data_IF_429505846559
#
_entry.id   IF_429505846559
#
_cell.length_a   1.000
_cell.length_b   1.000
_cell.length_c   1.000
_cell.angle_alpha   90.00
_cell.angle_beta   90.00
_cell.angle_gamma   90.00
#
_symmetry.space_group_name_H-M   'P 1'
#
loop_
_entity.id
_entity.type
_entity.pdbx_description
1 polymer ?
#
# COMPACT_ATOMS: atom_id res chain seq x y z
N UNK A 1 41.99 -36.05 -5.61
CA UNK A 1 41.21 -34.63 -4.67
C UNK A 1 40.48 -34.98 -5.69
N UNK A 2 38.73 -35.83 -5.50
CA UNK A 2 37.50 -35.39 -6.37
C UNK A 2 36.27 -35.24 -5.00
N UNK A 3 36.18 -33.69 -5.16
CA UNK A 3 35.28 -32.99 -4.45
C UNK A 3 33.75 -33.45 -5.19
N UNK A 4 32.84 -34.62 -4.45
CA UNK A 4 31.27 -34.60 -5.00
C UNK A 4 30.37 -33.50 -4.43
N UNK A 5 29.54 -33.03 -5.56
CA UNK A 5 28.92 -31.84 -5.22
C UNK A 5 27.13 -32.53 -5.26
N UNK A 6 26.48 -32.32 -4.18
CA UNK A 6 25.19 -32.82 -3.76
C UNK A 6 24.02 -31.99 -4.49
N UNK A 7 22.95 -32.11 -5.35
CA UNK A 7 22.12 -31.26 -6.01
C UNK A 7 21.37 -31.31 -4.84
N UNK A 8 21.14 -30.17 -4.23
CA UNK A 8 19.99 -29.63 -3.13
C UNK A 8 18.47 -29.35 -4.39
N UNK A 9 17.36 -30.41 -4.11
CA UNK A 9 16.06 -30.08 -5.14
C UNK A 9 15.47 -28.95 -4.31
N UNK A 10 15.22 -27.29 -4.75
CA UNK A 10 14.66 -26.63 -4.16
C UNK A 10 13.31 -26.40 -4.49
N UNK A 11 12.28 -27.27 -3.56
CA UNK A 11 10.81 -27.83 -4.44
C UNK A 11 10.13 -26.25 -4.15
N UNK A 12 10.43 -25.23 -5.08
CA UNK A 12 9.95 -23.81 -5.35
C UNK A 12 8.31 -24.30 -5.64
N UNK A 13 7.32 -24.05 -4.47
CA UNK A 13 5.94 -24.11 -4.58
C UNK A 13 5.64 -22.52 -5.56
N UNK A 14 5.49 -23.04 -6.38
CA UNK A 14 5.05 -22.08 -7.50
C UNK A 14 3.80 -21.85 -7.03
N UNK A 15 3.59 -21.06 -6.36
CA UNK A 15 2.00 -19.88 -6.30
C UNK A 15 2.05 -19.30 -7.45
N UNK A 16 1.21 -19.69 -8.75
CA UNK A 16 1.24 -19.12 -10.07
C UNK A 16 0.40 -17.84 -9.70
N UNK A 17 0.92 -17.04 -9.69
CA UNK A 17 -0.08 -15.70 -9.81
C UNK A 17 -0.34 -15.43 -10.62
N UNK A 18 -1.13 -15.45 -11.51
CA UNK A 18 -2.00 -14.95 -12.64
C UNK A 18 -2.21 -13.89 -12.44
N UNK A 19 -1.14 -13.19 -12.68
CA UNK A 19 -1.16 -11.61 -12.83
C UNK A 19 -2.03 -11.39 -14.42
N UNK A 20 -3.15 -10.66 -14.32
CA UNK A 20 -3.82 -10.26 -15.58
C UNK A 20 -2.78 -8.94 -15.95
N UNK A 21 -2.53 -9.38 -17.56
CA UNK A 21 -1.06 -8.90 -17.76
C UNK A 21 -1.77 -7.49 -17.34
N UNK A 22 -0.54 -6.77 -17.07
CA UNK A 22 -0.58 -5.25 -17.08
C UNK A 22 -1.37 -4.42 -15.70
N UNK A 23 -1.31 -4.78 -14.59
CA UNK A 23 -2.20 -4.70 -13.82
C UNK A 23 -1.34 -3.91 -12.39
N UNK A 24 -1.55 -3.03 -11.75
CA UNK A 24 -0.64 -2.16 -10.37
C UNK A 24 -1.41 -1.71 -9.70
N UNK A 25 -0.79 -1.17 -8.26
CA UNK A 25 -1.06 -0.29 -7.71
C UNK A 25 -0.35 0.77 -7.98
N UNK A 26 -1.17 2.46 -8.42
CA UNK A 26 -0.10 3.77 -7.95
C UNK A 26 -0.19 4.32 -7.24
N UNK A 27 1.08 4.38 -6.60
CA UNK A 27 1.12 4.97 -5.33
C UNK A 27 2.02 6.17 -5.45
N UNK A 28 0.70 7.58 -5.38
CA UNK A 28 1.08 8.79 -5.91
C UNK A 28 1.42 9.34 -4.89
N UNK A 29 3.61 10.05 -4.61
CA UNK A 29 3.60 10.33 -3.30
C UNK A 29 4.95 11.86 -3.87
N UNK A 30 5.21 12.42 -3.10
CA UNK A 30 6.20 13.13 -3.32
C UNK A 30 7.43 12.43 -3.34
N UNK A 31 9.10 13.00 -4.07
CA UNK A 31 10.07 12.23 -3.69
C UNK A 31 10.88 12.53 -2.62
N UNK A 32 10.92 13.30 -2.06
CA UNK A 32 11.26 13.93 -0.89
C UNK A 32 10.31 14.84 0.02
N UNK A 33 10.56 14.97 1.20
CA UNK A 33 9.82 15.73 2.02
C UNK A 33 10.80 16.43 3.50
N UNK A 34 10.61 18.18 3.42
CA UNK A 34 11.23 18.84 3.84
C UNK A 34 10.40 18.85 5.23
N UNK A 35 10.48 18.51 6.56
CA UNK A 35 10.10 18.20 7.44
C UNK A 35 9.05 19.98 7.85
N UNK A 36 8.26 20.01 8.26
CA UNK A 36 7.23 21.05 8.85
C UNK A 36 7.36 22.24 7.37
N UNK A 37 7.13 21.41 6.44
CA UNK A 37 7.21 22.30 5.29
C UNK A 37 6.16 21.65 4.47
N UNK A 38 6.84 19.97 3.65
CA UNK A 38 6.37 19.71 2.63
C UNK A 38 4.81 19.16 3.06
N UNK A 39 4.12 19.49 2.60
CA UNK A 39 2.68 18.33 2.73
C UNK A 39 3.31 16.88 2.11
N UNK A 40 3.06 15.94 2.87
CA UNK A 40 3.07 14.48 2.26
C UNK A 40 1.46 14.30 1.85
N UNK A 41 1.23 14.13 0.49
CA UNK A 41 -0.29 12.98 0.36
C UNK A 41 0.10 11.44 -0.28
N UNK A 42 -0.20 10.58 0.11
CA UNK A 42 -0.10 9.24 -0.49
C UNK A 42 -1.42 8.91 -0.88
N UNK A 43 -1.07 8.65 -2.37
CA UNK A 43 -2.62 7.89 -2.79
C UNK A 43 -2.15 6.66 -3.63
N UNK A 44 -3.21 6.22 -2.78
CA UNK A 44 -3.69 4.47 -3.59
C UNK A 44 -4.64 4.42 -4.70
N UNK A 45 -4.51 4.06 -5.59
CA UNK A 45 -5.11 3.46 -6.61
C UNK A 45 -5.11 2.67 -8.09
N UNK A 46 -6.16 1.55 -7.96
CA UNK A 46 -6.15 0.78 -9.25
C UNK A 46 -5.63 1.38 -10.26
N UNK A 47 -4.43 0.77 -11.10
CA UNK A 47 -4.11 1.28 -12.46
C UNK A 47 -5.13 1.15 -13.53
N UNK A 48 -6.46 0.17 -13.26
CA UNK A 48 -6.73 -0.55 -14.35
C UNK A 48 -8.41 -0.22 -14.14
N UNK A 49 -9.07 0.74 -14.61
CA UNK A 49 -10.86 0.88 -14.91
C UNK A 49 -11.55 -0.01 -14.32
N UNK A 50 -10.86 -1.45 -15.24
CA UNK A 50 -12.40 -2.84 -15.41
C UNK A 50 -11.85 -3.02 -13.88
N UNK A 51 -10.96 -2.78 -13.05
CA UNK A 51 -10.56 -3.57 -12.00
C UNK A 51 -11.85 -2.74 -10.32
N UNK A 52 -12.54 -1.61 -10.70
CA UNK A 52 -13.05 -0.57 -9.41
C UNK A 52 -14.07 -1.22 -9.22
N UNK A 53 -14.87 -2.23 -9.88
CA UNK A 53 -16.19 -2.85 -9.04
C UNK A 53 -15.37 -3.83 -8.11
N UNK A 54 -14.25 -4.38 -8.41
CA UNK A 54 -14.38 -5.53 -7.45
C UNK A 54 -12.90 -5.60 -6.53
N UNK A 55 -12.97 -4.50 -6.15
CA UNK A 55 -12.25 -4.02 -4.81
C UNK A 55 -12.90 -3.81 -4.22
N UNK A 56 -12.56 -4.70 -2.77
CA UNK A 56 -13.21 -4.66 -1.73
C UNK A 56 -12.56 -3.78 -0.48
N UNK A 57 -11.28 -3.80 -1.24
CA UNK A 57 -10.33 -3.55 -0.09
C UNK A 57 -8.96 -3.11 -0.26
N UNK A 58 -8.81 -1.63 0.60
CA UNK A 58 -7.48 -1.20 -0.06
C UNK A 58 -6.70 -0.59 1.58
N UNK A 59 -5.67 -0.99 1.63
CA UNK A 59 -4.85 -1.20 2.69
C UNK A 59 -3.55 -0.08 2.09
N UNK A 60 -3.29 0.41 3.17
CA UNK A 60 -1.83 1.48 3.32
C UNK A 60 -1.32 0.81 3.85
N UNK A 61 0.49 0.55 3.38
CA UNK A 61 1.44 0.58 4.52
C UNK A 61 2.57 1.27 4.33
N UNK A 62 3.49 1.44 5.60
CA UNK A 62 4.66 2.04 5.68
C UNK A 62 5.79 1.33 6.26
N UNK A 63 7.05 1.73 5.68
CA UNK A 63 8.52 0.95 6.29
C UNK A 63 9.28 1.80 6.39
N UNK A 64 9.98 2.48 7.69
CA UNK A 64 10.75 3.26 7.94
C UNK A 64 12.31 2.96 7.37
N UNK A 65 12.57 3.58 6.73
CA UNK A 65 13.85 3.32 6.44
C UNK A 65 15.18 2.73 7.74
N UNK A 66 14.97 3.25 8.80
CA UNK A 66 15.92 2.42 10.25
C UNK A 66 15.40 0.97 10.24
N UNK A 67 14.08 0.43 9.71
CA UNK A 67 13.96 -1.21 9.91
C UNK A 67 14.47 -1.79 9.29
N UNK A 68 15.62 -2.92 10.10
CA UNK A 68 16.39 -3.75 9.25
C UNK A 68 15.92 -5.26 8.74
N UNK A 69 14.61 -5.16 8.91
CA UNK A 69 13.64 -6.32 8.44
C UNK A 69 12.79 -6.20 7.13
N UNK A 70 13.27 -6.85 6.16
CA UNK A 70 12.26 -6.85 4.85
C UNK A 70 10.66 -7.68 5.31
N UNK A 71 10.86 -7.82 6.55
CA UNK A 71 9.78 -8.62 6.79
C UNK A 71 8.56 -7.30 7.76
N UNK A 72 8.71 -6.72 7.99
CA UNK A 72 7.51 -5.47 8.91
C UNK A 72 7.29 -4.57 7.97
N UNK A 73 6.39 -4.81 7.08
CA UNK A 73 5.46 -3.23 6.59
C UNK A 73 4.30 -3.41 7.78
N UNK A 74 4.22 -1.88 8.17
CA UNK A 74 3.29 -1.78 9.34
C UNK A 74 1.94 -1.36 8.78
N UNK A 75 1.24 -1.88 8.87
CA UNK A 75 -0.46 -1.22 8.49
C UNK A 75 -0.95 0.79 8.96
N UNK A 76 -1.24 1.08 8.39
CA UNK A 76 -1.09 2.35 8.63
C UNK A 76 -2.70 2.64 9.14
N UNK A 77 -3.24 2.31 7.46
CA UNK A 77 -4.92 2.26 7.19
C UNK A 77 -5.62 1.80 6.35
N UNK A 78 -6.72 1.33 6.63
CA UNK A 78 -7.49 0.43 5.41
C UNK A 78 -8.79 0.80 5.48
N UNK A 79 -9.48 0.60 3.93
CA UNK A 79 -10.53 0.56 3.58
C UNK A 79 -11.16 -0.34 3.16
N UNK A 80 -12.35 -0.97 3.85
CA UNK A 80 -13.32 -1.92 3.50
C UNK A 80 -14.50 -1.64 2.77
N UNK A 81 -14.88 -2.26 1.65
CA UNK A 81 -16.32 -1.97 1.24
C UNK A 81 -17.39 -3.08 1.61
N UNK A 82 -18.42 -3.14 1.91
CA UNK A 82 -19.05 -3.91 2.73
C UNK A 82 -20.52 -3.80 2.09
N UNK A 83 -20.90 -4.87 0.99
CA UNK A 83 -22.19 -4.64 -0.05
C UNK A 83 -22.78 -3.85 0.58
N UNK A 84 -22.72 -2.75 -0.46
CA UNK A 84 -23.75 -1.60 -0.49
C UNK A 84 -23.61 -0.67 0.75
N UNK A 85 -22.66 -0.62 1.62
CA UNK A 85 -22.62 0.53 2.61
C UNK A 85 -21.06 0.99 2.66
N UNK A 86 -21.35 2.51 3.11
CA UNK A 86 -20.03 2.92 2.60
C UNK A 86 -18.90 2.07 3.59
N UNK A 87 -17.43 3.37 2.90
CA UNK A 87 -16.52 2.93 3.30
C UNK A 87 -16.08 2.89 4.72
N UNK A 88 -15.86 1.43 5.69
CA UNK A 88 -15.09 1.61 6.46
C UNK A 88 -13.83 1.83 6.76
N UNK A 89 -13.23 2.47 7.74
CA UNK A 89 -12.14 2.98 8.06
C UNK A 89 -11.47 2.33 9.42
N UNK A 90 -10.70 1.58 9.17
CA UNK A 90 -9.71 1.06 9.96
C UNK A 90 -8.39 1.94 10.31
N UNK A 91 -8.27 1.88 11.21
CA UNK A 91 -6.79 2.97 11.60
C UNK A 91 -5.97 2.05 12.35
N UNK A 92 -4.98 1.16 11.73
CA UNK A 92 -4.19 0.76 12.92
C UNK A 92 -2.84 1.39 13.46
N UNK A 93 -2.27 2.75 12.54
CA UNK A 93 -1.35 3.59 13.03
C UNK A 93 -2.35 4.31 14.37
N UNK A 94 -2.05 4.07 15.95
CA UNK A 94 -3.11 5.06 16.15
C UNK A 94 -1.95 6.41 16.49
N UNK A 95 -0.96 6.13 16.45
CA UNK A 95 -0.25 7.29 16.77
C UNK A 95 -0.37 8.71 15.47
N UNK A 96 -0.38 7.79 14.16
CA UNK A 96 -0.35 8.76 13.41
C UNK A 96 -2.02 9.27 13.32
N UNK A 97 -3.25 8.52 13.69
CA UNK A 97 -4.16 8.59 13.36
C UNK A 97 -4.90 9.91 14.75
N UNK A 98 -4.01 9.88 15.66
CA UNK A 98 -4.39 11.14 16.10
C UNK A 98 -3.13 12.43 16.35
N UNK A 99 -2.44 12.22 15.00
CA UNK A 99 -1.27 13.48 14.77
C UNK A 99 -2.11 14.45 14.38
N UNK A 100 -2.45 15.98 14.81
CA UNK A 100 -2.81 16.96 13.85
C UNK A 100 -2.20 17.35 13.16
N UNK A 101 -3.31 17.65 11.73
CA UNK A 101 -2.89 17.48 10.33
C UNK A 101 -2.56 16.47 9.73
N UNK A 102 -3.20 15.33 10.06
CA UNK A 102 -3.24 13.90 9.32
C UNK A 102 -4.84 13.70 9.49
N UNK A 103 -5.16 13.49 7.93
CA UNK A 103 -6.36 13.37 7.50
C UNK A 103 -6.10 12.40 6.22
N UNK A 104 -7.12 11.09 6.24
CA UNK A 104 -7.03 10.07 5.25
C UNK A 104 -9.09 10.56 4.79
N UNK A 105 -8.68 10.34 3.24
CA UNK A 105 -9.94 10.16 2.64
C UNK A 105 -9.74 8.99 1.67
N UNK A 106 -11.00 7.89 1.28
CA UNK A 106 -10.91 7.18 0.07
C UNK A 106 -12.42 6.55 -0.26
N UNK A 107 -12.72 6.21 -1.26
CA UNK A 107 -14.10 6.19 -1.82
C UNK A 107 -13.91 4.92 -2.16
N UNK A 108 -14.26 3.52 -1.98
CA UNK A 108 -14.25 1.94 -3.01
C UNK A 108 -15.62 2.02 -3.78
N UNK A 109 -16.31 3.00 -3.25
CA UNK A 109 -17.78 2.85 -4.06
C UNK A 109 -18.35 3.54 -5.24
N UNK A 110 -17.38 3.86 -5.61
CA UNK A 110 -17.17 4.81 -6.35
C UNK A 110 -16.18 4.25 -8.35
N UNK A 111 -16.55 4.53 -9.41
CA UNK A 111 -16.22 4.44 -10.61
C UNK A 111 -14.73 4.44 -10.59
N UNK A 112 -14.01 5.23 -9.41
CA UNK A 112 -12.50 5.51 -9.23
C UNK A 112 -11.99 5.14 -8.08
N UNK A 113 -11.80 4.13 -7.29
CA UNK A 113 -11.56 4.17 -5.96
C UNK A 113 -10.37 4.66 -5.83
N UNK A 114 -10.29 4.63 -4.72
CA UNK A 114 -8.83 5.34 -3.84
C UNK A 114 -8.80 5.27 -2.50
N UNK A 115 -7.51 5.28 -2.10
CA UNK A 115 -7.26 5.75 -0.32
C UNK A 115 -6.15 6.30 -0.45
N UNK A 116 -6.77 7.54 0.36
CA UNK A 116 -5.82 9.10 0.05
C UNK A 116 -5.00 9.01 1.98
N UNK A 117 -4.06 9.28 2.30
CA UNK A 117 -3.26 9.65 3.82
C UNK A 117 -3.06 10.88 3.17
N UNK A 118 -2.87 12.03 4.14
CA UNK A 118 -2.05 13.04 3.71
C UNK A 118 -1.75 13.59 5.54
N UNK A 119 -0.76 14.32 5.22
CA UNK A 119 -0.39 15.22 6.06
C UNK A 119 0.43 16.29 6.07
N UNK A 120 -0.30 17.37 6.70
CA UNK A 120 -0.28 18.87 6.27
C UNK A 120 1.28 18.85 6.43
N UNK A 121 1.60 19.65 5.46
CA UNK A 121 3.27 20.34 6.17
C UNK A 121 3.48 20.70 7.01
N UNK A 122 3.15 21.66 8.19
CA UNK A 122 3.60 22.20 9.52
C UNK A 122 3.59 20.73 10.05
N UNK A 123 2.85 19.75 10.19
CA UNK A 123 2.86 18.37 10.92
C UNK A 123 3.86 17.66 10.22
N UNK A 124 4.53 17.58 8.91
CA UNK A 124 5.21 16.71 8.74
C UNK A 124 6.71 16.66 9.58
N UNK A 125 7.00 15.14 9.37
CA UNK A 125 8.24 15.03 10.69
C UNK A 125 9.15 13.74 9.54
N UNK A 126 10.58 13.73 10.17
CA UNK A 126 11.85 13.02 9.19
C UNK A 126 11.04 12.11 9.28
N UNK A 127 10.44 11.21 10.61
CA UNK A 127 10.21 9.83 10.27
C UNK A 127 9.10 9.47 9.42
N UNK A 128 8.15 10.47 8.94
CA UNK A 128 7.00 10.58 7.61
C UNK A 128 7.85 10.06 6.62
N UNK A 129 9.68 10.06 6.40
CA UNK A 129 9.94 9.45 4.83
C UNK A 129 9.79 8.03 5.06
N UNK A 130 10.21 7.27 4.52
CA UNK A 130 10.18 5.69 4.43
C UNK A 130 9.52 4.92 2.72
N UNK A 131 9.15 3.78 2.90
CA UNK A 131 8.79 3.42 1.74
C UNK A 131 7.23 3.24 2.28
N UNK A 132 6.20 3.65 0.92
CA UNK A 132 4.84 3.22 1.06
C UNK A 132 4.37 2.41 0.33
N UNK A 133 3.47 1.70 0.44
CA UNK A 133 3.03 0.03 -0.25
C UNK A 133 1.40 0.37 -0.02
N UNK A 134 0.73 0.45 -0.97
CA UNK A 134 -1.02 -0.10 -1.58
C UNK A 134 -1.00 -1.39 -1.28
N UNK A 135 -1.61 -1.91 -1.08
CA UNK A 135 -2.46 -3.32 -1.07
C UNK A 135 -3.88 -3.01 -1.41
N UNK A 136 -4.33 -4.19 -2.38
CA UNK A 136 -5.87 -4.23 -2.68
C UNK A 136 -5.91 -5.50 -2.84
N UNK A 137 -7.20 -5.78 -2.46
CA UNK A 137 -8.01 -6.90 -2.08
C UNK A 137 -9.58 -6.61 -2.50
N UNK A 138 -9.77 -7.85 -3.50
CA UNK A 138 -10.75 -7.94 -4.19
C UNK A 138 -11.39 -9.19 -4.81
N UNK A 139 -12.26 -9.59 -5.34
CA UNK A 139 -12.78 -10.96 -6.35
C UNK A 139 -12.95 -10.24 -7.47
N UNK A 140 -11.73 -10.74 -8.13
CA UNK A 140 -11.13 -10.44 -9.58
C UNK A 140 -11.51 -11.78 -10.62
N UNK A 141 -12.22 -11.68 -11.92
CA UNK A 141 -12.04 -12.52 -12.66
C UNK A 141 -12.96 -13.51 -12.05
N UNK A 142 -13.27 -14.69 -12.19
CA UNK A 142 -13.85 -16.08 -11.58
C UNK A 142 -13.16 -16.48 -10.26
N UNK A 143 -13.27 -15.35 -8.82
CA UNK A 143 -13.43 -15.77 -7.72
C UNK A 143 -12.04 -15.45 -7.40
N UNK A 144 -11.08 -15.02 -7.98
CA UNK A 144 -9.56 -15.20 -7.54
C UNK A 144 -9.24 -13.82 -6.58
N UNK A 145 -8.69 -14.44 -5.45
CA UNK A 145 -8.47 -13.04 -4.71
C UNK A 145 -7.00 -12.68 -5.05
N UNK A 146 -6.88 -11.38 -5.84
CA UNK A 146 -5.66 -10.96 -6.00
C UNK A 146 -5.07 -9.20 -4.82
N UNK A 147 -3.98 -9.70 -4.95
CA UNK A 147 -2.87 -8.88 -4.04
C UNK A 147 -2.38 -8.27 -4.83
N UNK A 148 -2.16 -6.96 -5.06
CA UNK A 148 -1.18 -6.18 -6.07
C UNK A 148 -0.86 -4.99 -4.97
N UNK A 149 0.52 -5.01 -5.19
CA UNK A 149 1.28 -3.71 -4.30
C UNK A 149 1.73 -2.83 -5.15
N UNK A 150 1.83 -1.89 -4.84
CA UNK A 150 2.74 -0.38 -5.51
C UNK A 150 3.43 0.19 -4.48
N UNK A 151 4.87 0.63 -4.85
CA UNK A 151 5.80 0.90 -4.08
C UNK A 151 6.17 2.46 -4.31
N UNK A 152 6.13 3.19 -3.38
CA UNK A 152 7.44 4.87 -3.63
C UNK A 152 7.80 5.01 -2.41
N UNK A 153 8.90 5.17 -2.80
CA UNK A 153 10.13 5.80 -1.88
C UNK A 153 9.73 7.20 -1.81
N UNK A 154 10.03 7.76 -0.27
CA UNK A 154 9.91 9.37 0.04
C UNK A 154 11.75 9.18 0.65
N UNK A 155 12.38 10.41 0.61
CA UNK A 155 13.25 10.38 0.72
C UNK A 155 13.48 11.79 1.92
N UNK A 156 14.07 12.09 3.10
CA UNK A 156 14.32 13.63 3.55
C UNK A 156 15.01 14.40 2.68
N UNK A 157 14.61 15.88 2.47
CA UNK A 157 15.75 16.70 1.72
C UNK A 157 16.65 16.90 2.54
#
# INVERSE_FOLDING_TARGET
MDTTYSLFTVIAVLTIFHCAQGQQVVVTAPDEITPGETTLTVRCAPSDPHLWKSVQTMKLYKRADNMVSNTMQQPIVSFSYNNGKDTDVTWEDQDLRQRYGVDVNGNLASDNPFLSLTIDGPNTQEKDAGSYWCGLMGTFGNGEFLYITGKKHIDVA
#
